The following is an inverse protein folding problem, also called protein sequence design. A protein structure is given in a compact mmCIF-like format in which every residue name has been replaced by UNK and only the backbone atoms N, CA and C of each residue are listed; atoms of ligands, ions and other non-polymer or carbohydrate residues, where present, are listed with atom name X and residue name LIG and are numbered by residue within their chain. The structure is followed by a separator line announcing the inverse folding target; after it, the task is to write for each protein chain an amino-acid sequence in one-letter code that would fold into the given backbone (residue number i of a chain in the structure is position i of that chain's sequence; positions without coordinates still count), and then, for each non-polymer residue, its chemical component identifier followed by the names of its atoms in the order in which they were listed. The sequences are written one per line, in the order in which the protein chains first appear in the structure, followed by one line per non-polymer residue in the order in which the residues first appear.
data_IF_107146353204
#
_entry.id   IF_107146353204
#
_cell.length_a   1.000
_cell.length_b   1.000
_cell.length_c   1.000
_cell.angle_alpha   90.00
_cell.angle_beta   90.00
_cell.angle_gamma   90.00
#
_symmetry.space_group_name_H-M   'P 1'
#
loop_
_entity.id
_entity.type
_entity.pdbx_description
1 polymer ?
#
# COMPACT_ATOMS: atom_id res chain seq x y z
N UNK A 1 -16.90 -63.54 4.99
CA UNK A 1 -16.90 -62.37 5.11
C UNK A 1 -15.28 -61.56 4.58
N UNK A 2 -15.93 -61.37 3.02
CA UNK A 2 -15.06 -61.10 2.38
C UNK A 2 -15.12 -59.24 1.91
N UNK A 3 -13.58 -58.70 2.79
CA UNK A 3 -13.41 -57.12 2.76
C UNK A 3 -13.50 -56.94 1.74
N UNK A 4 -14.29 -56.37 0.78
CA UNK A 4 -14.28 -55.21 -0.14
C UNK A 4 -13.14 -54.23 -0.09
N UNK A 5 -12.38 -53.90 -0.11
CA UNK A 5 -10.71 -53.72 0.21
C UNK A 5 -10.80 -51.91 -0.95
N UNK A 6 -11.68 -51.20 -0.83
CA UNK A 6 -11.07 -49.85 -1.26
C UNK A 6 -9.94 -50.26 -2.60
N UNK A 7 -10.51 -49.59 -3.45
CA UNK A 7 -10.55 -49.14 -4.68
C UNK A 7 -10.12 -47.95 -4.93
N UNK A 8 -9.54 -47.38 -4.48
CA UNK A 8 -8.87 -46.28 -4.01
C UNK A 8 -7.08 -46.10 -4.05
N UNK A 9 -6.44 -47.11 -4.38
CA UNK A 9 -5.42 -47.58 -4.35
C UNK A 9 -4.41 -46.90 -5.24
N UNK A 10 -4.95 -46.40 -6.27
CA UNK A 10 -3.99 -46.23 -7.68
C UNK A 10 -4.39 -44.43 -8.65
N UNK A 11 -4.24 -43.44 -7.84
CA UNK A 11 -5.14 -42.87 -8.47
C UNK A 11 -3.15 -42.28 -9.12
N UNK A 12 -3.25 -42.11 -10.59
CA UNK A 12 -2.01 -42.08 -11.30
C UNK A 12 -1.55 -40.51 -10.78
N UNK A 13 0.17 -40.53 -11.30
CA UNK A 13 0.32 -39.20 -10.96
C UNK A 13 -0.15 -38.08 -12.02
N UNK A 14 -1.14 -37.44 -11.72
CA UNK A 14 -1.09 -36.23 -12.45
C UNK A 14 -0.19 -35.59 -13.08
N UNK A 15 0.29 -35.41 -14.20
CA UNK A 15 1.04 -34.45 -14.83
C UNK A 15 -0.02 -33.19 -14.09
N UNK A 16 0.76 -31.80 -13.86
CA UNK A 16 -0.29 -30.76 -14.46
C UNK A 16 -1.21 -30.21 -15.65
N UNK A 17 -2.07 -29.91 -15.39
CA UNK A 17 -2.86 -29.57 -16.49
C UNK A 17 -2.24 -28.74 -17.44
N UNK A 18 -2.84 -28.50 -18.40
CA UNK A 18 -2.27 -27.03 -19.42
C UNK A 18 -3.22 -25.75 -18.41
N UNK A 19 -4.03 -25.79 -18.03
CA UNK A 19 -4.56 -24.95 -17.41
C UNK A 19 -3.37 -23.98 -15.90
N UNK A 20 -3.13 -25.13 -15.20
CA UNK A 20 -2.55 -25.48 -13.94
C UNK A 20 -0.66 -24.85 -14.37
N UNK A 21 -0.36 -25.06 -15.90
CA UNK A 21 0.59 -24.67 -16.01
C UNK A 21 0.60 -22.93 -16.35
N UNK A 22 -0.66 -22.62 -16.85
CA UNK A 22 -0.59 -21.50 -17.38
C UNK A 22 -1.22 -20.53 -16.45
N UNK A 23 -1.39 -20.72 -15.55
CA UNK A 23 -1.80 -20.35 -14.32
C UNK A 23 -0.32 -19.78 -13.36
N UNK A 24 0.44 -21.23 -13.38
CA UNK A 24 1.83 -20.53 -12.67
C UNK A 24 2.22 -19.77 -13.74
N UNK A 25 2.85 -19.55 -14.93
CA UNK A 25 3.01 -18.91 -15.74
C UNK A 25 2.73 -17.50 -15.46
N UNK A 26 1.47 -16.71 -15.32
CA UNK A 26 0.63 -15.37 -14.70
C UNK A 26 0.48 -15.80 -13.43
N UNK A 27 1.17 -15.94 -12.33
CA UNK A 27 1.56 -15.96 -11.15
C UNK A 27 2.71 -15.50 -11.22
N UNK A 28 4.12 -15.79 -11.79
CA UNK A 28 5.10 -15.64 -12.06
C UNK A 28 5.15 -14.31 -13.38
N UNK A 29 4.98 -14.35 -14.11
CA UNK A 29 5.32 -13.24 -14.97
C UNK A 29 4.29 -12.44 -14.99
N UNK A 30 2.71 -12.75 -14.89
CA UNK A 30 1.49 -12.18 -15.03
C UNK A 30 1.45 -10.54 -14.62
N UNK A 31 1.03 -9.36 -15.22
CA UNK A 31 1.09 -8.18 -15.05
C UNK A 31 0.30 -8.25 -13.53
N UNK A 32 0.81 -7.28 -12.49
CA UNK A 32 -0.21 -6.99 -11.39
C UNK A 32 -0.13 -5.34 -11.50
N UNK A 33 -1.35 -4.85 -11.77
CA UNK A 33 -1.82 -3.51 -11.03
C UNK A 33 -1.26 -3.33 -10.30
N UNK A 34 0.38 -1.82 -10.23
CA UNK A 34 1.22 -1.15 -9.29
C UNK A 34 2.53 -1.73 -9.64
N UNK A 35 2.70 -3.15 -10.26
CA UNK A 35 4.25 -3.45 -10.95
C UNK A 35 5.20 -2.41 -11.74
N UNK A 36 4.21 -1.45 -12.13
CA UNK A 36 4.82 -0.34 -12.98
C UNK A 36 5.19 0.72 -11.66
N UNK A 37 6.38 1.25 -11.68
CA UNK A 37 6.84 2.18 -10.90
C UNK A 37 5.84 3.44 -10.82
N UNK A 38 5.11 4.60 -10.22
CA UNK A 38 4.30 5.25 -10.73
C UNK A 38 4.82 6.64 -10.63
N UNK A 39 4.19 6.65 -12.67
CA UNK A 39 5.08 7.51 -13.15
C UNK A 39 4.99 9.57 -12.30
N UNK A 40 4.17 9.22 -11.89
CA UNK A 40 4.55 11.22 -11.17
C UNK A 40 5.32 11.14 -10.51
N UNK A 41 6.05 12.35 -11.06
CA UNK A 41 7.04 12.69 -10.49
C UNK A 41 6.92 13.14 -8.68
N UNK A 42 7.95 13.10 -8.10
CA UNK A 42 8.31 13.21 -6.36
C UNK A 42 7.75 14.48 -6.39
N UNK A 43 7.14 15.12 -5.23
CA UNK A 43 6.72 16.73 -5.14
C UNK A 43 8.59 17.33 -4.97
N UNK A 44 8.30 18.30 -5.63
CA UNK A 44 9.20 19.54 -5.27
C UNK A 44 9.65 19.74 -3.84
N UNK A 45 10.81 19.40 -3.61
CA UNK A 45 11.04 19.39 -1.69
C UNK A 45 11.23 21.05 -1.18
N UNK A 46 11.12 21.99 -1.93
CA UNK A 46 11.36 23.50 -2.61
C UNK A 46 9.70 23.89 -1.87
N UNK A 47 8.79 23.57 -2.94
CA UNK A 47 7.55 23.41 -2.71
C UNK A 47 7.11 23.57 -1.79
N UNK A 48 7.37 21.93 -1.25
CA UNK A 48 6.54 21.45 -0.27
C UNK A 48 7.31 22.18 1.01
N UNK A 49 8.30 22.63 1.56
CA UNK A 49 8.52 23.55 2.44
C UNK A 49 8.13 24.36 2.73
N UNK A 50 7.58 25.34 1.19
CA UNK A 50 7.09 26.84 1.28
C UNK A 50 5.57 26.46 1.88
N UNK A 51 4.86 25.18 1.23
CA UNK A 51 3.59 25.22 2.13
C UNK A 51 3.43 24.83 2.97
N UNK A 52 4.40 23.79 4.01
CA UNK A 52 4.72 23.91 5.16
C UNK A 52 4.68 24.95 6.31
N UNK A 53 5.77 25.76 5.76
CA UNK A 53 5.75 27.11 6.30
C UNK A 53 3.88 27.86 6.41
N UNK A 54 3.63 28.68 5.31
CA UNK A 54 2.30 28.81 4.83
C UNK A 54 1.18 28.32 5.80
N UNK A 55 1.12 27.12 6.24
CA UNK A 55 0.03 26.23 6.84
C UNK A 55 0.50 27.00 8.50
N UNK A 56 1.73 27.00 8.72
CA UNK A 56 2.14 27.50 10.02
C UNK A 56 2.11 28.66 10.29
N UNK A 57 2.26 29.49 8.93
CA UNK A 57 1.64 31.40 9.06
C UNK A 57 0.06 31.89 9.02
N UNK A 58 -0.67 30.47 8.44
CA UNK A 58 -2.09 30.69 8.81
C UNK A 58 -1.92 30.24 10.01
N UNK A 59 -1.81 29.32 10.51
CA UNK A 59 -2.19 28.89 11.89
C UNK A 59 -1.96 30.24 13.25
N UNK A 60 -0.60 30.73 13.20
CA UNK A 60 -0.27 31.63 13.55
C UNK A 60 -1.53 32.75 13.43
N UNK A 61 -1.23 33.21 11.91
CA UNK A 61 -2.53 34.14 11.84
C UNK A 61 -3.45 34.79 12.22
N UNK A 62 -4.26 33.56 12.55
CA UNK A 62 -6.16 32.76 12.91
C UNK A 62 -5.54 32.73 14.69
N UNK A 63 -4.25 32.90 14.97
CA UNK A 63 -4.63 32.92 16.31
C UNK A 63 -4.08 33.90 17.36
N UNK A 64 -2.96 34.67 16.80
CA UNK A 64 -2.53 36.04 17.16
C UNK A 64 -3.69 36.82 17.30
N UNK A 65 -3.30 38.28 18.20
CA UNK A 65 -4.71 38.44 18.91
C UNK A 65 -5.79 38.05 19.40
N UNK A 66 -5.80 36.81 19.33
CA UNK A 66 -6.80 35.93 20.20
C UNK A 66 -6.53 35.92 21.67
N UNK A 67 -7.80 35.22 22.16
CA UNK A 67 -7.57 34.75 23.69
C UNK A 67 -6.56 33.81 23.58
N UNK A 68 -6.23 32.82 22.67
CA UNK A 68 -5.07 32.07 22.58
C UNK A 68 -3.62 32.14 22.21
N UNK A 69 -3.38 33.51 21.70
CA UNK A 69 -2.13 33.86 21.37
C UNK A 69 -1.26 33.53 22.77
N UNK A 70 -1.00 33.41 23.79
CA UNK A 70 -0.33 33.37 25.11
C UNK A 70 0.09 31.45 25.17
N UNK A 71 -0.89 30.76 23.94
CA UNK A 71 -0.68 29.41 24.32
C UNK A 71 0.11 29.10 22.98
N UNK A 72 0.17 29.85 22.17
CA UNK A 72 0.64 29.52 20.50
C UNK A 72 2.09 29.45 20.68
N UNK A 73 3.03 29.45 21.43
CA UNK A 73 4.58 28.83 21.60
C UNK A 73 4.02 27.24 21.74
N UNK A 74 3.54 26.84 23.03
CA UNK A 74 3.05 25.70 23.70
C UNK A 74 2.59 24.37 22.39
N UNK A 75 1.72 25.59 21.84
CA UNK A 75 0.59 24.37 20.92
C UNK A 75 1.63 24.46 19.20
N UNK A 76 2.73 25.26 18.89
CA UNK A 76 3.83 24.95 17.74
C UNK A 76 4.51 24.34 18.11
N UNK A 77 5.69 24.28 19.18
CA UNK A 77 6.66 23.39 19.49
C UNK A 77 6.54 22.35 21.09
N UNK A 78 5.32 22.52 21.67
CA UNK A 78 5.68 21.94 23.03
C UNK A 78 6.99 21.56 23.90
#
# INVERSE_FOLDING_TARGET
MTIHTHDEAYEPAHTASQTAHALDELQLYGYRPFDEPDPRPMPDGQRLAVAVADIFDALVATLEDTRMEPDLEEVLWG
#
